data_IF_440322380704
#
_entry.id   IF_440322380704
#
_cell.length_a   1.000
_cell.length_b   1.000
_cell.length_c   1.000
_cell.angle_alpha   90.00
_cell.angle_beta   90.00
_cell.angle_gamma   90.00
#
_symmetry.space_group_name_H-M   'P 1'
#
loop_
_entity.id
_entity.type
_entity.pdbx_description
1 polymer ?
#
# COMPACT_ATOMS: atom_id res chain seq x y z
N UNK A 1 20.30 -55.48 37.32
CA UNK A 1 21.40 -54.48 36.62
C UNK A 1 21.02 -53.22 36.89
N UNK A 2 22.11 -53.04 37.92
CA UNK A 2 23.05 -51.88 37.80
C UNK A 2 22.05 -50.82 37.81
N UNK A 3 21.87 -49.54 39.59
CA UNK A 3 22.98 -49.80 40.41
C UNK A 3 22.61 -48.09 41.05
N UNK A 4 21.89 -48.20 42.20
CA UNK A 4 21.74 -47.31 43.54
C UNK A 4 22.07 -45.86 43.26
N UNK A 5 21.22 -44.77 43.88
CA UNK A 5 21.81 -44.39 45.04
C UNK A 5 22.34 -43.05 45.46
N UNK A 6 21.73 -42.38 44.80
CA UNK A 6 22.54 -40.66 45.97
C UNK A 6 22.07 -39.62 46.23
N UNK A 7 20.61 -39.82 47.33
CA UNK A 7 20.39 -38.82 47.73
C UNK A 7 20.69 -38.01 48.98
N UNK A 8 21.25 -37.37 49.31
CA UNK A 8 21.52 -36.08 50.20
C UNK A 8 22.57 -35.86 50.53
N UNK A 9 22.96 -34.76 51.46
CA UNK A 9 22.40 -33.65 51.74
C UNK A 9 23.33 -32.24 51.92
N UNK A 10 22.35 -31.50 51.46
CA UNK A 10 23.47 -29.92 51.95
C UNK A 10 24.07 -29.61 53.30
N UNK A 11 25.25 -28.72 54.19
CA UNK A 11 24.83 -27.53 53.77
C UNK A 11 25.93 -26.63 54.05
N UNK A 12 25.96 -25.32 54.18
CA UNK A 12 26.47 -24.91 55.27
C UNK A 12 26.92 -22.98 54.50
N UNK A 13 25.92 -22.10 54.79
CA UNK A 13 26.03 -20.44 55.09
C UNK A 13 27.15 -20.21 53.96
N UNK A 14 26.79 -19.34 53.28
CA UNK A 14 27.72 -17.78 52.63
C UNK A 14 26.90 -16.71 53.64
N UNK A 15 27.60 -16.06 54.42
CA UNK A 15 27.68 -14.99 55.02
C UNK A 15 28.29 -13.82 54.28
N UNK A 16 27.44 -12.47 54.12
CA UNK A 16 28.03 -11.49 53.79
C UNK A 16 28.97 -10.48 54.86
N UNK A 17 30.17 -10.35 53.98
CA UNK A 17 31.34 -9.76 54.82
C UNK A 17 31.63 -8.57 53.62
N UNK A 18 31.15 -7.24 53.72
CA UNK A 18 31.32 -5.66 53.39
C UNK A 18 32.59 -5.47 53.55
N UNK A 19 33.36 -5.26 52.74
CA UNK A 19 34.06 -4.24 52.77
C UNK A 19 34.48 -3.27 51.70
N UNK A 20 34.31 -2.04 51.93
CA UNK A 20 34.46 -0.99 51.18
C UNK A 20 36.26 -0.51 50.86
N UNK A 21 36.78 -0.30 49.84
CA UNK A 21 37.89 0.69 49.70
C UNK A 21 38.17 0.83 47.83
N UNK A 22 37.53 1.96 47.38
CA UNK A 22 37.95 2.85 46.84
C UNK A 22 39.25 2.08 46.13
N UNK A 23 39.37 2.67 44.57
CA UNK A 23 39.88 3.03 43.80
C UNK A 23 39.63 3.91 42.98
N UNK A 24 39.53 5.34 42.82
CA UNK A 24 39.28 5.99 41.37
C UNK A 24 40.86 6.08 40.30
N UNK A 25 39.90 6.53 39.63
CA UNK A 25 40.47 7.11 38.03
C UNK A 25 41.36 6.57 37.05
N UNK A 26 41.62 5.91 35.71
CA UNK A 26 41.69 6.60 34.62
C UNK A 26 40.93 5.93 33.37
N UNK A 27 40.44 6.95 32.75
CA UNK A 27 40.93 7.86 31.57
C UNK A 27 41.22 7.08 29.88
N UNK A 28 39.97 7.06 29.63
CA UNK A 28 40.33 7.18 27.92
C UNK A 28 40.43 6.01 27.02
N UNK A 29 39.64 6.32 25.60
CA UNK A 29 40.03 5.69 24.24
C UNK A 29 39.54 4.01 24.54
N UNK A 30 38.22 3.65 23.54
CA UNK A 30 38.23 3.39 22.14
C UNK A 30 36.78 4.17 21.69
N UNK A 31 36.08 5.09 20.45
CA UNK A 31 35.31 4.82 19.88
C UNK A 31 34.99 3.82 18.79
N UNK A 32 34.60 3.33 19.04
CA UNK A 32 33.93 2.39 18.07
C UNK A 32 32.21 2.78 17.44
N UNK A 33 32.86 3.24 16.32
CA UNK A 33 31.45 4.13 15.53
C UNK A 33 30.59 2.88 15.33
N UNK A 34 29.61 2.39 16.11
CA UNK A 34 28.42 2.01 15.91
C UNK A 34 27.45 2.65 14.86
N UNK A 35 27.84 2.76 13.62
CA UNK A 35 26.96 3.48 12.70
C UNK A 35 25.59 3.06 13.08
N UNK A 36 24.80 3.56 13.46
CA UNK A 36 23.39 3.17 14.02
C UNK A 36 22.84 2.54 12.53
N UNK A 37 22.36 0.61 12.38
CA UNK A 37 21.75 0.77 11.44
C UNK A 37 20.57 1.00 11.20
N UNK A 38 20.52 2.38 10.24
CA UNK A 38 19.03 3.33 9.93
C UNK A 38 17.88 1.88 9.93
N UNK A 39 17.41 1.81 10.73
CA UNK A 39 16.00 1.44 10.45
C UNK A 39 15.08 1.73 9.32
N UNK A 40 15.02 0.91 8.26
CA UNK A 40 14.43 1.35 6.98
C UNK A 40 13.06 1.69 7.09
N UNK A 41 13.23 3.09 7.29
CA UNK A 41 11.87 3.80 7.00
C UNK A 41 10.90 2.84 6.32
N UNK A 42 9.72 2.27 7.48
CA UNK A 42 8.46 1.73 6.67
C UNK A 42 7.99 2.39 5.84
N UNK A 43 8.20 2.10 4.14
CA UNK A 43 7.52 3.03 3.16
C UNK A 43 6.04 2.99 3.50
N UNK A 44 5.52 4.44 4.23
CA UNK A 44 3.95 4.56 4.51
C UNK A 44 3.07 4.23 2.72
N UNK A 45 2.55 4.14 2.49
CA UNK A 45 1.70 4.01 1.52
C UNK A 45 1.06 5.58 1.42
N UNK A 46 1.33 6.28 0.83
CA UNK A 46 1.15 8.11 0.18
C UNK A 46 -0.03 8.14 -0.38
N UNK A 47 -0.75 8.82 -0.63
CA UNK A 47 -1.56 9.54 -1.61
C UNK A 47 -0.82 9.23 -2.60
N UNK A 48 0.64 10.05 -3.14
CA UNK A 48 1.34 10.28 -3.93
C UNK A 48 1.23 8.56 -5.19
N UNK A 49 1.21 7.89 -4.13
CA UNK A 49 0.92 6.41 -4.62
C UNK A 49 -0.04 5.94 -5.22
N UNK A 50 -0.64 6.56 -5.01
CA UNK A 50 -2.43 5.91 -5.57
C UNK A 50 -2.53 7.06 -6.72
N UNK A 51 -2.06 8.19 -6.72
CA UNK A 51 -2.29 9.39 -7.82
C UNK A 51 -1.33 9.01 -8.95
N UNK A 52 -0.18 7.95 -8.78
CA UNK A 52 1.25 7.73 -9.59
C UNK A 52 0.04 7.16 -10.65
N UNK A 53 1.03 7.01 -11.84
CA UNK A 53 0.59 6.02 -13.21
C UNK A 53 0.17 4.34 -12.61
N UNK A 54 1.37 4.09 -11.62
CA UNK A 54 0.92 2.42 -10.97
C UNK A 54 -0.22 2.27 -10.14
N UNK A 55 -0.86 3.52 -9.79
CA UNK A 55 -2.20 3.67 -8.76
C UNK A 55 -3.20 3.47 -9.84
N UNK A 56 -4.58 4.63 -9.23
CA UNK A 56 -5.49 4.28 -9.78
C UNK A 56 -5.77 4.18 -10.94
N UNK A 57 -4.35 4.76 -11.94
CA UNK A 57 -4.47 4.94 -13.39
C UNK A 57 -4.17 3.65 -13.91
N UNK A 58 -2.84 3.21 -13.26
CA UNK A 58 -3.09 1.26 -14.00
C UNK A 58 -4.23 0.85 -13.85
N UNK A 59 -4.98 0.56 -12.75
CA UNK A 59 -6.59 -0.44 -13.03
C UNK A 59 -7.53 -0.16 -14.25
N UNK A 60 -7.15 1.48 -14.16
CA UNK A 60 -8.40 2.02 -15.00
C UNK A 60 -7.97 1.80 -16.47
N UNK A 61 -6.89 1.38 -16.84
CA UNK A 61 -6.55 1.61 -18.46
C UNK A 61 -6.37 -0.57 -18.42
N UNK A 62 -6.07 -1.00 -17.36
CA UNK A 62 -5.56 -2.84 -17.07
C UNK A 62 -6.82 -3.26 -17.03
N UNK A 63 -8.10 -3.32 -15.95
CA UNK A 63 -8.90 -3.91 -15.35
C UNK A 63 -9.42 -4.35 -16.79
N UNK A 64 -10.06 -3.45 -17.70
CA UNK A 64 -11.16 -4.12 -18.57
C UNK A 64 -10.39 -5.16 -19.49
N UNK A 65 -9.08 -4.83 -19.73
CA UNK A 65 -8.63 -5.89 -20.75
C UNK A 65 -8.71 -7.32 -19.87
N UNK A 66 -7.82 -7.03 -18.34
CA UNK A 66 -8.35 -8.81 -17.29
C UNK A 66 -9.40 -8.93 -17.35
N UNK A 67 -10.63 -8.51 -17.16
CA UNK A 67 -11.91 -8.65 -16.81
C UNK A 67 -13.01 -8.79 -18.17
N UNK A 68 -12.45 -8.31 -19.26
CA UNK A 68 -13.49 -8.02 -20.08
C UNK A 68 -14.12 -10.04 -20.67
N UNK A 69 -14.04 -10.89 -20.09
CA UNK A 69 -14.61 -12.00 -20.99
C UNK A 69 -16.35 -12.07 -20.10
N UNK A 70 -16.62 -13.16 -20.92
CA UNK A 70 -17.91 -13.60 -20.70
C UNK A 70 -18.51 -14.10 -19.01
N UNK A 71 -18.94 -13.62 -18.77
CA UNK A 71 -19.24 -13.45 -16.80
C UNK A 71 -20.03 -14.60 -16.59
N UNK A 72 -21.45 -14.65 -17.62
CA UNK A 72 -22.28 -15.21 -17.36
C UNK A 72 -21.83 -17.31 -17.20
N UNK A 73 -22.27 -17.90 -16.16
CA UNK A 73 -22.13 -19.67 -15.88
C UNK A 73 -20.59 -19.23 -15.03
N UNK A 74 -19.98 -18.19 -15.00
CA UNK A 74 -18.36 -18.53 -14.75
C UNK A 74 -18.33 -17.19 -13.20
N UNK A 75 -19.50 -16.74 -12.58
CA UNK A 75 -19.52 -15.77 -12.11
C UNK A 75 -18.40 -16.06 -10.70
N UNK A 76 -18.09 -17.25 -10.48
CA UNK A 76 -17.31 -18.01 -8.63
C UNK A 76 -15.65 -17.27 -9.30
N UNK A 77 -15.62 -17.85 -10.72
CA UNK A 77 -14.46 -17.54 -11.23
C UNK A 77 -13.74 -16.17 -11.29
N UNK A 78 -14.91 -15.66 -12.15
CA UNK A 78 -14.59 -13.91 -12.29
C UNK A 78 -14.70 -13.17 -10.83
N UNK A 79 -15.35 -13.60 -9.84
CA UNK A 79 -14.56 -12.92 -9.14
C UNK A 79 -13.55 -13.36 -8.15
N UNK A 80 -13.02 -14.73 -8.42
CA UNK A 80 -11.32 -14.75 -7.85
C UNK A 80 -10.60 -14.17 -8.36
N UNK A 81 -10.71 -13.99 -9.97
CA UNK A 81 -9.86 -13.28 -11.16
C UNK A 81 -9.96 -11.97 -10.49
N UNK A 82 -11.21 -10.97 -10.25
CA UNK A 82 -11.27 -9.87 -9.69
C UNK A 82 -10.38 -9.48 -8.39
N UNK A 83 -10.38 -9.99 -7.57
CA UNK A 83 -9.87 -10.73 -6.35
C UNK A 83 -8.38 -10.28 -6.64
N UNK A 84 -7.97 -12.11 -7.60
CA UNK A 84 -6.87 -12.00 -7.46
C UNK A 84 -6.34 -10.46 -8.16
N UNK A 85 -6.85 -10.07 -8.92
CA UNK A 85 -6.09 -8.65 -10.05
C UNK A 85 -5.74 -7.37 -8.69
N UNK A 86 -6.61 -7.29 -7.63
CA UNK A 86 -6.70 -6.17 -6.99
C UNK A 86 -5.38 -6.95 -6.09
N UNK A 87 -5.71 -8.11 -5.46
CA UNK A 87 -4.33 -8.38 -5.01
C UNK A 87 -2.78 -8.20 -5.23
N UNK A 88 -3.03 -8.61 -6.78
CA UNK A 88 -1.56 -8.58 -7.63
C UNK A 88 -1.09 -7.04 -7.40
N UNK A 89 -1.92 -5.95 -7.62
CA UNK A 89 -1.80 -4.71 -7.94
C UNK A 89 -1.88 -4.22 -6.55
N UNK A 90 -2.57 -4.45 -5.52
CA UNK A 90 -1.88 -3.94 -4.08
C UNK A 90 -0.42 -4.27 -3.82
N UNK A 91 0.20 -5.44 -4.07
CA UNK A 91 1.35 -6.20 -4.02
C UNK A 91 2.25 -5.29 -5.04
N UNK A 92 2.04 -4.87 -6.32
CA UNK A 92 3.15 -4.26 -7.21
C UNK A 92 3.02 -2.64 -6.54
N UNK A 93 1.44 -2.38 -5.91
CA UNK A 93 1.93 -1.06 -5.04
C UNK A 93 2.66 -1.16 -3.62
N UNK A 94 2.50 -2.08 -3.15
CA UNK A 94 3.13 -1.99 -1.86
C UNK A 94 3.69 -3.36 -1.06
N UNK A 95 4.51 -4.11 -1.83
CA UNK A 95 4.60 -5.61 -1.56
C UNK A 95 4.80 -6.02 0.16
N UNK A 96 4.80 -4.69 1.08
CA UNK A 96 4.99 -4.90 2.64
C UNK A 96 4.08 -4.90 3.23
N UNK A 97 2.67 -4.71 2.72
CA UNK A 97 1.65 -4.79 3.51
C UNK A 97 0.56 -6.35 3.42
N UNK A 98 0.05 -6.46 4.05
CA UNK A 98 -1.07 -7.44 3.83
C UNK A 98 -2.31 -6.56 3.61
N UNK A 99 -2.82 -7.46 2.16
CA UNK A 99 -4.02 -6.67 1.64
C UNK A 99 -5.11 -6.45 2.17
N UNK A 100 -5.79 -6.58 3.69
CA UNK A 100 -6.49 -5.88 4.44
C UNK A 100 -5.98 -5.05 4.58
N UNK A 101 -4.65 -4.57 5.38
CA UNK A 101 -4.32 -3.29 5.60
C UNK A 101 -3.85 -2.61 4.87
N UNK A 102 -3.52 -2.59 3.45
CA UNK A 102 -4.08 -2.35 2.36
C UNK A 102 -4.90 -1.15 2.15
N UNK A 103 -5.98 -2.34 1.83
CA UNK A 103 -7.24 -1.43 1.68
C UNK A 103 -8.00 -0.82 2.97
N UNK A 104 -7.94 -0.92 4.25
CA UNK A 104 -8.05 -0.03 5.44
C UNK A 104 -7.66 1.20 4.69
N UNK A 105 -5.88 1.04 4.75
CA UNK A 105 -5.03 2.57 4.13
C UNK A 105 -5.62 2.86 3.11
N UNK A 106 -5.80 2.24 2.26
CA UNK A 106 -6.54 3.08 0.71
C UNK A 106 -8.09 4.22 1.11
N UNK A 107 -8.54 3.42 1.92
CA UNK A 107 -10.26 3.77 2.23
C UNK A 107 -9.61 5.23 3.49
N UNK A 108 -8.70 5.31 3.82
CA UNK A 108 -8.37 6.35 4.34
C UNK A 108 -7.99 7.81 3.82
N UNK A 109 -6.79 7.20 2.41
CA UNK A 109 -6.49 8.11 1.40
C UNK A 109 -7.25 8.10 0.44
N UNK A 110 -8.40 7.72 0.18
CA UNK A 110 -9.63 8.08 -0.51
C UNK A 110 -10.37 9.29 -0.12
N UNK A 111 -10.49 9.48 1.20
CA UNK A 111 -10.89 10.36 1.72
C UNK A 111 -10.46 11.90 1.37
N UNK A 112 -9.25 11.92 0.90
CA UNK A 112 -8.08 12.67 0.85
C UNK A 112 -9.43 13.47 -0.96
N UNK A 113 -9.15 15.01 -1.23
CA UNK A 113 -9.59 15.53 -2.34
C UNK A 113 -8.71 15.43 -3.44
N UNK A 114 -7.48 15.57 -3.45
CA UNK A 114 -6.82 14.81 -4.78
C UNK A 114 -6.86 13.59 -5.30
N UNK A 115 -7.29 12.24 -4.37
CA UNK A 115 -7.81 10.94 -4.87
C UNK A 115 -9.13 10.64 -5.08
N UNK A 116 -9.95 11.83 -4.64
CA UNK A 116 -11.35 12.16 -5.00
C UNK A 116 -11.69 12.57 -6.26
N UNK A 117 -10.68 13.75 -6.54
CA UNK A 117 -10.61 14.73 -7.64
C UNK A 117 -10.55 13.20 -9.18
N UNK A 118 -9.55 12.82 -8.66
CA UNK A 118 -8.89 11.90 -10.04
C UNK A 118 -10.00 10.92 -9.78
N UNK A 119 -10.35 10.17 -9.17
CA UNK A 119 -11.77 9.26 -8.91
C UNK A 119 -12.87 10.12 -10.24
N UNK A 120 -13.48 10.94 -10.05
CA UNK A 120 -14.53 12.04 -10.77
C UNK A 120 -13.83 11.98 -11.75
N UNK A 121 -12.52 11.92 -12.11
CA UNK A 121 -12.13 12.70 -13.65
C UNK A 121 -12.06 11.18 -14.21
N UNK A 122 -12.12 9.93 -13.68
CA UNK A 122 -11.64 8.94 -14.51
C UNK A 122 -13.56 8.24 -14.69
N UNK A 123 -14.33 8.80 -13.93
CA UNK A 123 -15.94 8.18 -13.72
C UNK A 123 -16.24 9.14 -15.28
N UNK A 124 -15.76 10.27 -15.37
CA UNK A 124 -16.48 11.57 -16.07
C UNK A 124 -15.80 10.68 -17.40
N UNK A 125 -14.72 10.60 -17.48
CA UNK A 125 -13.79 10.27 -19.11
C UNK A 125 -14.66 8.76 -19.53
N UNK A 126 -15.14 7.70 -18.53
CA UNK A 126 -15.53 6.71 -18.52
C UNK A 126 -17.39 7.20 -19.41
N UNK A 127 -17.98 8.36 -18.49
CA UNK A 127 -18.94 8.86 -19.23
C UNK A 127 -19.10 9.29 -20.76
N UNK A 128 -18.36 9.59 -20.66
CA UNK A 128 -18.04 10.46 -21.92
C UNK A 128 -17.31 9.09 -23.15
N UNK A 129 -16.84 8.39 -22.88
CA UNK A 129 -16.58 7.31 -23.66
C UNK A 129 -17.90 6.10 -24.05
N UNK A 130 -19.12 6.45 -23.34
CA UNK A 130 -20.07 5.39 -22.98
C UNK A 130 -21.23 6.26 -23.20
N UNK A 131 -20.79 7.46 -23.60
CA UNK A 131 -21.85 8.82 -23.92
C UNK A 131 -21.75 8.94 -25.59
N UNK A 132 -22.44 8.81 -26.82
CA UNK A 132 -22.01 8.97 -28.11
C UNK A 132 -22.94 10.69 -28.02
N UNK A 133 -21.63 11.20 -28.42
CA UNK A 133 -21.46 12.60 -28.71
C UNK A 133 -23.08 12.79 -29.60
N UNK A 134 -24.19 12.69 -29.18
CA UNK A 134 -25.21 12.72 -30.03
C UNK A 134 -25.93 14.62 -30.11
N UNK A 135 -25.84 15.21 -30.97
CA UNK A 135 -26.49 16.26 -31.15
C UNK A 135 -25.29 17.59 -30.91
N UNK A 136 -23.96 17.75 -32.42
CA UNK A 136 -24.29 19.23 -32.59
C UNK A 136 -25.18 19.18 -33.77
N UNK A 137 -26.44 20.13 -33.35
CA UNK A 137 -27.56 20.70 -34.42
C UNK A 137 -26.73 22.07 -34.73
N UNK A 138 -25.60 21.70 -35.93
CA UNK A 138 -25.37 22.75 -36.59
C UNK A 138 -26.19 22.97 -37.85
N UNK A 139 -27.35 24.07 -36.87
CA UNK A 139 -27.62 25.28 -37.38
C UNK A 139 -27.02 26.05 -38.32
N UNK A 140 -26.68 25.88 -39.53
CA UNK A 140 -25.68 26.08 -40.55
C UNK A 140 -26.91 27.18 -41.41
N UNK A 141 -26.15 28.21 -41.89
CA UNK A 141 -27.42 29.11 -42.99
C UNK A 141 -27.93 30.18 -42.54
N UNK A 142 -27.34 31.22 -42.14
CA UNK A 142 -27.44 32.83 -42.25
C UNK A 142 -26.98 32.48 -43.78
N UNK A 143 -28.11 32.20 -44.70
CA UNK A 143 -27.80 32.88 -46.25
C UNK A 143 -27.34 34.13 -46.32
N UNK A 144 -26.88 34.10 -47.69
CA UNK A 144 -26.22 35.36 -47.84
C UNK A 144 -27.31 36.64 -48.96
N UNK A 145 -26.92 37.54 -48.51
CA UNK A 145 -27.46 38.96 -49.26
C UNK A 145 -27.62 38.39 -51.03
N UNK A 146 -28.99 38.36 -51.37
CA UNK A 146 -29.11 38.90 -53.03
C UNK A 146 -29.48 40.17 -53.04
N UNK A 147 -29.04 40.75 -53.44
CA UNK A 147 -28.99 42.73 -54.38
C UNK A 147 -28.95 42.47 -55.79
N UNK A 148 -29.67 42.25 -56.72
CA UNK A 148 -29.06 42.75 -57.81
C UNK A 148 -30.19 42.08 -58.95
N UNK A 149 -30.80 42.93 -59.70
CA UNK A 149 -30.77 44.44 -60.27
C UNK A 149 -32.46 45.01 -60.78
#
# INVERSE_FOLDING_TARGET
>A
MRRWENESPLPKEFIPTENATENLLSTENATENQIPKSKRKRSTLNEEHLLSWNGLKRLYHNFPYRLGGDVAGNEAQALDNLLSAYRQWAFDLHPGYHFDQFLDRVETLGKNSQVRDLVVELREQEHKRHTPLSTETIEANDSPITDTK
#
